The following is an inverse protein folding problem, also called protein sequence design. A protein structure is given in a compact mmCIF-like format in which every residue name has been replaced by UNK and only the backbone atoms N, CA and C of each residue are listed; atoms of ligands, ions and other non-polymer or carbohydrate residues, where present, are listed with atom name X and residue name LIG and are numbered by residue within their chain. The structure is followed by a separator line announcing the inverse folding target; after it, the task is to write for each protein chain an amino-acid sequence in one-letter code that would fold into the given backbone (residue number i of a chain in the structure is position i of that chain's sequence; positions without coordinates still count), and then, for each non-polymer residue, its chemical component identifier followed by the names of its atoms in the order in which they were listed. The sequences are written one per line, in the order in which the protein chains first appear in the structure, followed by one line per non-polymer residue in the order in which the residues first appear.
data_IF_421569439928
#
_entry.id   IF_421569439928
#
_cell.length_a   1.000
_cell.length_b   1.000
_cell.length_c   1.000
_cell.angle_alpha   90.00
_cell.angle_beta   90.00
_cell.angle_gamma   90.00
#
_symmetry.space_group_name_H-M   'P 1'
#
loop_
_entity.id
_entity.type
_entity.pdbx_description
1 polymer ?
#
# COMPACT_ATOMS: atom_id res chain seq x y z
N UNK A 1 6.35 -26.21 -6.96
CA UNK A 1 6.83 -27.50 -5.95
C UNK A 1 5.95 -27.42 -5.20
N UNK A 2 5.79 -29.16 -4.25
CA UNK A 2 4.94 -29.16 -3.41
C UNK A 2 5.95 -29.50 -2.04
N UNK A 3 5.26 -28.64 -1.07
CA UNK A 3 6.04 -28.63 -0.06
C UNK A 3 5.17 -28.52 1.30
N UNK A 4 5.62 -29.40 2.44
CA UNK A 4 4.68 -29.44 3.32
C UNK A 4 5.07 -28.34 4.18
N UNK A 5 4.40 -27.40 5.03
CA UNK A 5 4.55 -26.65 5.99
C UNK A 5 3.16 -26.58 6.84
N UNK A 6 3.70 -26.10 7.81
CA UNK A 6 2.45 -25.82 9.14
C UNK A 6 2.60 -24.39 9.42
N UNK A 7 1.31 -23.86 8.91
CA UNK A 7 0.76 -22.41 8.88
C UNK A 7 -0.57 -22.80 10.35
N UNK A 8 -0.60 -21.43 10.77
CA UNK A 8 -1.80 -21.26 11.70
C UNK A 8 -2.87 -21.04 10.76
N UNK A 9 -4.33 -21.89 11.32
CA UNK A 9 -5.55 -22.01 10.18
C UNK A 9 -6.16 -20.92 10.49
N UNK A 10 -6.11 -20.16 11.99
CA UNK A 10 -6.80 -18.51 11.55
C UNK A 10 -6.38 -17.76 11.15
N UNK A 11 -5.08 -17.51 10.63
CA UNK A 11 -3.90 -16.75 9.64
C UNK A 11 -4.81 -17.06 8.79
N UNK A 12 -4.72 -18.21 7.94
CA UNK A 12 -4.86 -19.09 6.80
C UNK A 12 -6.53 -18.62 6.48
N UNK A 13 -7.35 -18.66 7.52
CA UNK A 13 -8.82 -18.17 6.99
C UNK A 13 -9.26 -16.96 7.63
N UNK A 14 -8.42 -16.09 7.84
CA UNK A 14 -8.64 -14.42 7.64
C UNK A 14 -7.53 -13.91 6.47
N UNK A 15 -6.44 -14.50 6.11
CA UNK A 15 -5.88 -14.42 4.32
C UNK A 15 -7.46 -14.51 3.26
N UNK A 16 -7.57 -15.82 3.27
CA UNK A 16 -8.97 -16.38 2.72
C UNK A 16 -10.17 -15.26 2.65
N UNK A 17 -11.09 -15.12 3.54
CA UNK A 17 -11.53 -14.24 3.95
C UNK A 17 -11.95 -13.22 3.09
N UNK A 18 -10.34 -12.43 3.70
CA UNK A 18 -9.91 -10.95 3.26
C UNK A 18 -9.53 -10.89 1.42
N UNK A 19 -8.77 -12.13 1.61
CA UNK A 19 -8.59 -11.64 -0.24
C UNK A 19 -9.67 -12.58 -1.34
N UNK A 20 -10.62 -13.06 -0.85
CA UNK A 20 -11.75 -13.72 -1.49
C UNK A 20 -11.01 -15.17 -2.24
N UNK A 21 -9.78 -15.29 -1.81
CA UNK A 21 -9.34 -16.77 -2.70
C UNK A 21 -10.09 -18.17 -1.90
N UNK A 22 -9.98 -18.91 -2.70
CA UNK A 22 -10.75 -20.20 -2.10
C UNK A 22 -9.68 -21.54 -1.75
N UNK A 23 -8.45 -21.03 -2.05
CA UNK A 23 -7.29 -22.34 -1.94
C UNK A 23 -6.35 -21.45 -1.07
N UNK A 24 -6.26 -22.57 0.01
CA UNK A 24 -4.93 -21.99 1.02
C UNK A 24 -3.72 -21.92 0.22
N UNK A 25 -3.50 -23.01 -0.69
CA UNK A 25 -2.45 -22.50 -2.62
C UNK A 25 -2.20 -21.24 -2.52
N UNK A 26 -3.54 -20.55 -3.11
CA UNK A 26 -3.48 -19.38 -3.97
C UNK A 26 -3.27 -18.18 -2.71
N UNK A 27 -3.67 -18.37 -1.55
CA UNK A 27 -3.52 -17.33 -0.53
C UNK A 27 -1.96 -17.14 -0.04
N UNK A 28 -1.30 -18.22 -0.03
CA UNK A 28 0.20 -18.50 0.42
C UNK A 28 0.64 -17.88 -1.00
N UNK A 29 0.49 -18.67 -1.92
CA UNK A 29 1.31 -17.34 -3.42
C UNK A 29 0.71 -16.57 -3.45
N UNK A 30 -0.29 -15.68 -3.42
CA UNK A 30 -0.42 -14.24 -3.20
C UNK A 30 0.58 -13.69 -2.51
N UNK A 31 0.09 -14.13 -0.85
CA UNK A 31 1.53 -13.65 0.25
C UNK A 31 3.20 -13.33 -0.01
N UNK A 32 3.61 -14.78 -0.47
CA UNK A 32 4.58 -14.44 -1.33
C UNK A 32 5.23 -13.43 -2.37
N UNK A 33 3.98 -13.57 -2.85
CA UNK A 33 4.08 -12.20 -4.40
C UNK A 33 4.44 -10.73 -3.44
N UNK A 34 3.15 -10.67 -2.54
CA UNK A 34 3.31 -9.52 -2.12
C UNK A 34 3.90 -9.04 -1.43
N UNK A 35 5.09 -9.88 -0.32
CA UNK A 35 6.31 -9.86 0.55
C UNK A 35 7.04 -9.29 -0.71
N UNK A 36 7.40 -10.29 -1.73
CA UNK A 36 8.31 -9.18 -2.84
C UNK A 36 8.37 -7.72 -3.38
N UNK A 37 7.03 -7.77 -3.67
CA UNK A 37 6.60 -6.29 -4.19
C UNK A 37 6.89 -5.55 -3.24
N UNK A 38 6.77 -5.66 -1.72
CA UNK A 38 6.99 -5.17 -0.94
C UNK A 38 8.29 -4.53 -0.43
N UNK A 39 9.35 -5.27 -0.84
CA UNK A 39 10.58 -5.25 -0.15
C UNK A 39 11.17 -5.01 -1.69
N UNK A 40 10.92 -5.05 -3.26
CA UNK A 40 10.84 -4.47 -4.48
C UNK A 40 10.95 -2.81 -4.43
N UNK A 41 9.46 -2.12 -3.80
CA UNK A 41 9.46 -1.14 -3.64
C UNK A 41 10.33 -0.35 -2.20
N UNK A 42 11.26 -0.80 -1.58
CA UNK A 42 12.01 -0.71 -0.24
C UNK A 42 13.16 -0.03 -1.46
N UNK A 43 13.57 -0.44 -2.73
CA UNK A 43 14.89 0.67 -3.26
C UNK A 43 14.51 1.98 -3.66
N UNK A 44 13.27 1.65 -3.57
CA UNK A 44 12.63 3.16 -3.76
C UNK A 44 13.10 4.32 -2.24
N UNK A 45 13.10 3.89 -1.38
CA UNK A 45 13.34 4.25 -0.06
C UNK A 45 15.04 4.90 -0.61
N UNK A 46 15.74 3.65 -0.52
CA UNK A 46 16.77 4.37 -1.11
C UNK A 46 17.47 5.78 -1.65
N UNK A 47 16.57 6.04 -2.39
CA UNK A 47 16.50 7.52 -3.21
C UNK A 47 16.01 8.47 -2.56
N UNK A 48 15.21 8.03 -1.27
CA UNK A 48 14.91 9.23 -0.61
C UNK A 48 15.91 10.12 0.27
N UNK A 49 16.01 11.47 -0.10
CA UNK A 49 16.84 12.57 0.04
C UNK A 49 17.89 12.75 -1.13
N UNK A 50 18.04 11.63 -2.12
CA UNK A 50 19.12 11.67 -2.78
C UNK A 50 18.45 12.52 -4.23
N UNK A 51 17.13 12.59 -4.49
CA UNK A 51 16.43 13.02 -5.73
C UNK A 51 16.19 14.45 -5.22
N UNK A 52 16.86 15.23 -6.11
CA UNK A 52 16.32 16.75 -5.73
C UNK A 52 14.73 16.74 -6.17
N UNK A 53 14.09 17.61 -5.34
CA UNK A 53 12.86 17.73 -6.02
C UNK A 53 12.91 19.20 -6.70
N UNK A 54 11.80 19.04 -7.40
CA UNK A 54 11.72 20.07 -8.60
C UNK A 54 10.25 20.16 -8.61
N UNK A 55 9.76 21.41 -8.27
CA UNK A 55 9.20 22.25 -8.15
C UNK A 55 8.69 23.45 -6.88
N UNK A 56 7.48 24.45 -7.09
CA UNK A 56 7.32 25.27 -5.53
C UNK A 56 6.59 24.67 -4.76
N UNK A 57 6.76 24.52 -3.56
CA UNK A 57 6.05 24.12 -2.33
C UNK A 57 4.54 25.11 -2.44
N UNK A 58 5.29 26.33 -2.13
CA UNK A 58 4.34 27.44 -1.77
C UNK A 58 2.93 27.54 -3.04
N UNK A 59 3.92 27.43 -4.43
CA UNK A 59 2.42 27.25 -5.59
C UNK A 59 1.71 26.44 -5.24
N UNK A 60 2.30 25.29 -5.14
CA UNK A 60 1.37 24.25 -4.87
C UNK A 60 0.24 23.62 -3.77
N UNK A 61 0.50 24.69 -2.57
CA UNK A 61 -0.46 24.79 -1.88
C UNK A 61 -1.29 26.43 -1.81
N UNK A 62 -1.08 27.42 -2.97
CA UNK A 62 -2.05 28.44 -3.00
C UNK A 62 -3.33 28.23 -3.59
N UNK A 63 -3.50 27.17 -4.08
CA UNK A 63 -5.01 26.62 -4.47
C UNK A 63 -5.69 25.88 -3.70
N UNK A 64 -5.24 25.28 -2.61
CA UNK A 64 -5.52 24.89 -1.55
C UNK A 64 -6.89 25.84 -0.57
N UNK A 65 -5.90 27.37 -0.56
CA UNK A 65 -6.51 28.06 0.27
C UNK A 65 -8.01 29.60 -0.26
N UNK A 66 -7.74 29.36 -1.60
CA UNK A 66 -8.94 29.84 -2.55
C UNK A 66 -10.40 29.71 -2.29
N UNK A 67 -11.05 28.68 -1.75
CA UNK A 67 -12.58 28.46 -1.27
C UNK A 67 -12.99 28.29 -0.07
N UNK A 68 -12.83 29.26 0.78
CA UNK A 68 -13.19 29.35 2.40
C UNK A 68 -13.82 30.65 2.83
N UNK A 69 -15.19 31.45 1.12
CA UNK A 69 -15.80 32.72 1.83
C UNK A 69 -17.14 31.94 0.92
N UNK A 70 -17.88 31.54 1.79
CA UNK A 70 -19.04 31.65 1.55
C UNK A 70 -19.88 31.42 2.26
N UNK A 71 -20.73 32.87 2.82
CA UNK A 71 -21.19 32.89 3.85
C UNK A 71 -22.44 32.16 4.30
N UNK A 72 -22.12 31.53 5.03
CA UNK A 72 -23.33 30.90 5.75
C UNK A 72 -24.69 31.95 6.20
N UNK A 73 -25.27 30.90 5.33
CA UNK A 73 -27.28 32.09 5.24
C UNK A 73 -27.98 31.28 6.21
N UNK A 74 -28.49 32.06 7.66
CA UNK A 74 -29.54 31.31 8.56
C UNK A 74 -30.59 30.39 7.85
#
# INVERSE_FOLDING_TARGET
MRTNIVIDDDLITQALTVSGLQTKRAAVEAGLRLLIQIHAQGEIRKLRGKVPWEGDLDSLRAGRIAEEQTPYRP
#
